data_IF_137027753283
#
_entry.id   IF_137027753283
#
_cell.length_a   1.000
_cell.length_b   1.000
_cell.length_c   1.000
_cell.angle_alpha   90.00
_cell.angle_beta   90.00
_cell.angle_gamma   90.00
#
_symmetry.space_group_name_H-M   'P 1'
#
loop_
_entity.id
_entity.type
_entity.pdbx_description
1 polymer ?
#
# COMPACT_ATOMS: atom_id res chain seq x y z
N UNK A 1 -12.25 -1.16 15.73
CA UNK A 1 -13.03 0.09 15.81
C UNK A 1 -11.89 0.75 16.99
N UNK A 2 -11.33 1.70 16.71
CA UNK A 2 -10.80 2.39 17.97
C UNK A 2 -11.70 4.18 18.05
N UNK A 3 -12.11 4.18 19.17
CA UNK A 3 -12.98 5.09 18.56
C UNK A 3 -12.03 6.76 19.65
N UNK A 4 -12.07 7.61 18.53
CA UNK A 4 -10.89 8.83 19.01
C UNK A 4 -11.27 10.31 18.49
N UNK A 5 -11.31 11.23 19.01
CA UNK A 5 -11.60 12.79 18.16
C UNK A 5 -10.81 12.95 17.30
N UNK A 6 -11.11 12.66 15.85
CA UNK A 6 -10.53 13.17 14.24
C UNK A 6 -10.76 13.68 14.09
N UNK A 7 -11.82 14.63 14.46
CA UNK A 7 -12.24 15.73 13.71
C UNK A 7 -12.95 15.70 12.16
N UNK A 8 -13.57 14.43 12.29
CA UNK A 8 -14.56 14.08 10.72
C UNK A 8 -13.40 12.59 9.68
N UNK A 9 -12.36 12.51 10.48
CA UNK A 9 -11.46 11.98 9.33
C UNK A 9 -11.43 10.44 9.94
N UNK A 10 -12.07 9.40 9.12
CA UNK A 10 -11.54 8.25 9.63
C UNK A 10 -10.36 7.68 8.75
N UNK A 11 -9.27 6.95 9.80
CA UNK A 11 -8.23 6.11 9.66
C UNK A 11 -8.26 4.85 9.65
N UNK A 12 -8.07 4.20 8.49
CA UNK A 12 -8.29 2.57 7.98
C UNK A 12 -6.61 2.25 7.85
N UNK A 13 -6.20 1.10 8.76
CA UNK A 13 -5.30 0.11 8.06
C UNK A 13 -5.82 -1.66 8.19
N UNK A 14 -5.15 -2.05 7.33
CA UNK A 14 -4.93 -3.73 7.32
C UNK A 14 -3.88 -4.02 7.19
N UNK A 15 -3.86 -5.72 7.66
CA UNK A 15 -2.65 -5.84 8.31
C UNK A 15 -2.53 -7.13 7.71
N UNK A 16 -1.49 -7.37 6.88
CA UNK A 16 -1.37 -8.76 6.34
C UNK A 16 -0.42 -9.29 7.12
N UNK A 17 -0.46 -10.56 7.21
CA UNK A 17 0.42 -11.18 7.58
C UNK A 17 1.51 -12.21 6.58
N UNK A 18 3.00 -11.76 6.40
CA UNK A 18 4.12 -12.14 5.52
C UNK A 18 4.96 -13.31 6.07
N UNK A 19 4.26 -14.29 6.55
CA UNK A 19 4.88 -15.35 7.57
C UNK A 19 5.20 -16.41 6.59
N UNK A 20 4.64 -16.60 5.36
CA UNK A 20 4.31 -17.73 4.80
C UNK A 20 5.08 -17.64 3.70
N UNK A 21 6.21 -16.18 3.69
CA UNK A 21 7.43 -15.25 2.37
C UNK A 21 8.38 -15.95 3.04
N UNK A 22 9.26 -16.07 2.05
CA UNK A 22 11.03 -16.30 2.06
C UNK A 22 11.63 -14.84 1.73
N UNK A 23 13.31 -14.91 2.13
CA UNK A 23 13.45 -13.83 2.65
C UNK A 23 13.72 -12.98 0.79
N UNK A 24 13.78 -13.93 -0.03
CA UNK A 24 13.68 -13.40 -1.32
C UNK A 24 12.37 -12.83 -2.40
N UNK A 25 11.25 -13.46 -1.11
CA UNK A 25 9.96 -13.14 -1.32
C UNK A 25 9.29 -11.77 -0.85
N UNK A 26 10.12 -11.54 0.49
CA UNK A 26 10.35 -10.10 0.77
C UNK A 26 10.78 -9.10 0.06
N UNK A 27 11.88 -9.08 -0.28
CA UNK A 27 12.60 -8.45 -1.38
C UNK A 27 11.46 -7.95 -1.96
N UNK A 28 10.69 -8.86 -2.94
CA UNK A 28 10.11 -8.68 -4.24
C UNK A 28 8.64 -7.94 -3.26
N UNK A 29 8.27 -8.08 -2.17
CA UNK A 29 6.82 -7.63 -1.38
C UNK A 29 6.97 -6.46 -1.20
N UNK A 30 8.42 -5.86 -0.60
CA UNK A 30 8.70 -4.67 -0.73
C UNK A 30 8.57 -3.62 -1.80
N UNK A 31 8.71 -3.98 -2.96
CA UNK A 31 8.45 -3.49 -4.00
C UNK A 31 7.16 -3.56 -4.47
N UNK A 32 6.67 -4.45 -4.59
CA UNK A 32 4.95 -4.53 -4.78
C UNK A 32 4.28 -3.57 -3.86
N UNK A 33 5.09 -3.16 -2.38
CA UNK A 33 4.31 -2.40 -1.72
C UNK A 33 4.25 -0.81 -2.29
N UNK A 34 5.52 -0.19 -2.56
CA UNK A 34 5.71 0.79 -3.61
C UNK A 34 5.00 1.14 -4.67
N UNK A 35 4.60 -0.02 -5.73
CA UNK A 35 3.80 0.22 -6.34
C UNK A 35 2.58 -0.15 -6.65
N UNK A 36 1.95 -0.99 -5.47
CA UNK A 36 0.59 -0.39 -5.14
C UNK A 36 -0.41 0.34 -5.27
N UNK A 37 -1.33 0.41 -6.15
CA UNK A 37 -2.04 1.88 -6.44
C UNK A 37 -1.47 2.91 -7.57
N UNK A 38 -0.59 2.47 -8.01
CA UNK A 38 0.13 3.49 -9.48
C UNK A 38 0.24 2.39 -10.34
N UNK A 39 -0.43 1.24 -10.64
CA UNK A 39 -0.47 0.11 -11.37
C UNK A 39 -1.88 0.28 -12.14
N UNK A 40 -2.24 -0.01 -13.48
CA UNK A 40 -3.26 -0.57 -13.80
C UNK A 40 -4.24 -1.34 -12.77
N UNK A 41 -5.56 -1.68 -12.95
CA UNK A 41 -6.66 -2.47 -12.48
C UNK A 41 -7.99 -2.90 -13.70
N UNK A 42 -7.88 -4.03 -13.37
CA UNK A 42 -9.13 -4.37 -13.55
C UNK A 42 -10.33 -3.87 -14.25
N UNK A 43 -10.18 -2.65 -13.37
CA UNK A 43 -11.70 -1.86 -13.77
C UNK A 43 -10.90 -0.02 -14.21
N UNK A 44 -10.04 0.10 -14.29
CA UNK A 44 -9.08 1.39 -15.12
C UNK A 44 -7.83 1.80 -14.91
N UNK A 45 -7.05 2.63 -16.02
CA UNK A 45 -6.31 2.64 -15.83
C UNK A 45 -5.39 3.37 -14.35
N UNK A 46 -3.99 3.30 -14.46
CA UNK A 46 -3.43 3.95 -13.31
C UNK A 46 -3.54 5.39 -13.44
N UNK A 47 -3.39 6.23 -14.14
CA UNK A 47 -3.99 7.76 -14.30
C UNK A 47 -5.31 7.95 -13.59
N UNK A 48 -6.61 7.03 -14.18
CA UNK A 48 -7.73 7.33 -13.35
C UNK A 48 -7.88 6.92 -12.16
N UNK A 49 -7.20 6.15 -11.70
CA UNK A 49 -6.89 5.46 -10.13
C UNK A 49 -6.39 6.23 -9.34
N UNK A 50 -5.12 6.94 -9.78
CA UNK A 50 -4.35 8.38 -9.25
C UNK A 50 -5.39 9.45 -8.89
N UNK A 51 -6.32 9.70 -10.02
CA UNK A 51 -7.31 11.21 -10.19
C UNK A 51 -8.30 10.37 -9.06
N UNK A 52 -8.87 9.18 -8.83
CA UNK A 52 -10.02 8.51 -7.67
C UNK A 52 -9.62 8.82 -6.31
N UNK A 53 -8.08 8.37 -6.55
CA UNK A 53 -7.55 8.32 -4.70
C UNK A 53 -7.57 9.92 -4.26
N UNK A 54 -7.13 10.70 -5.30
CA UNK A 54 -6.96 12.44 -5.07
C UNK A 54 -7.78 12.95 -4.49
N UNK A 55 -9.25 12.31 -4.93
CA UNK A 55 -10.72 13.18 -4.90
C UNK A 55 -10.84 12.32 -3.70
N UNK A 56 -11.15 11.72 -3.94
CA UNK A 56 -11.54 10.51 -2.76
C UNK A 56 -11.11 10.56 -1.12
N UNK A 57 -9.81 10.51 -1.41
CA UNK A 57 -9.13 9.90 -0.11
C UNK A 57 -8.03 11.37 0.35
N UNK A 58 -8.34 11.25 2.02
CA UNK A 58 -6.63 12.18 1.97
C UNK A 58 -4.84 11.81 2.27
N UNK A 59 -5.29 9.99 1.58
CA UNK A 59 -3.97 9.88 1.40
C UNK A 59 -4.34 7.87 1.14
N UNK A 60 -3.20 7.13 0.65
CA UNK A 60 -3.25 6.19 0.45
C UNK A 60 -1.90 5.41 0.49
N UNK A 61 -1.32 4.46 1.41
CA UNK A 61 -0.12 3.94 1.58
C UNK A 61 0.14 2.70 1.50
N UNK A 62 1.17 2.57 1.59
CA UNK A 62 1.31 0.64 1.91
C UNK A 62 2.85 0.46 2.10
N UNK A 63 3.13 -0.13 2.90
CA UNK A 63 4.93 -0.27 3.38
C UNK A 63 4.72 -1.94 4.08
N UNK A 64 6.43 -2.53 4.13
CA UNK A 64 6.46 -3.77 4.86
C UNK A 64 6.94 -3.66 5.97
N UNK A 65 6.32 -3.97 6.92
CA UNK A 65 7.49 -3.65 8.12
C UNK A 65 7.35 -5.33 8.81
N UNK A 66 8.12 -5.15 10.32
CA UNK A 66 9.23 -5.83 11.06
C UNK A 66 8.56 -5.80 12.38
N UNK A 67 7.52 -6.51 12.50
CA UNK A 67 6.59 -6.12 14.38
C UNK A 67 7.85 -7.32 15.25
N UNK A 68 8.36 -6.75 15.99
CA UNK A 68 9.24 -7.35 17.07
C UNK A 68 8.60 -8.00 17.99
N UNK A 69 8.57 -9.51 18.51
CA UNK A 69 8.24 -10.14 19.38
C UNK A 69 9.08 -9.62 20.35
N UNK A 70 7.92 -9.30 21.87
CA UNK A 70 8.51 -9.01 22.94
C UNK A 70 8.98 -9.85 23.68
N UNK A 71 10.19 -9.47 24.40
CA UNK A 71 11.44 -10.91 25.09
C UNK A 71 11.88 -11.53 23.96
N UNK A 72 11.93 -11.38 23.07
CA UNK A 72 12.71 -12.27 22.06
C UNK A 72 13.59 -11.19 20.97
N UNK A 73 14.55 -11.35 20.92
CA UNK A 73 16.01 -10.49 19.92
C UNK A 73 15.49 -10.91 18.68
N UNK A 74 15.18 -12.19 18.01
CA UNK A 74 15.24 -12.83 16.88
C UNK A 74 14.34 -13.28 16.44
N UNK A 75 13.20 -12.93 17.03
CA UNK A 75 11.48 -13.34 16.42
C UNK A 75 10.99 -11.86 16.23
N UNK A 76 10.86 -11.88 14.37
CA UNK A 76 9.71 -10.83 14.56
C UNK A 76 8.49 -11.60 13.31
N UNK A 77 7.64 -10.47 13.25
CA UNK A 77 6.56 -10.82 12.51
C UNK A 77 6.54 -9.79 11.03
N UNK A 78 6.81 -10.58 9.86
CA UNK A 78 6.44 -9.35 9.00
C UNK A 78 5.37 -9.14 8.23
N UNK A 79 4.80 -7.78 8.40
CA UNK A 79 3.37 -7.33 7.57
C UNK A 79 3.58 -6.43 6.56
N UNK A 80 2.80 -6.94 5.58
CA UNK A 80 2.21 -5.64 4.99
C UNK A 80 0.97 -4.95 5.43
N UNK A 81 1.30 -3.72 5.11
CA UNK A 81 0.31 -2.58 5.98
C UNK A 81 -0.48 -1.65 4.84
N UNK A 82 -1.45 -1.61 4.70
CA UNK A 82 -2.21 -1.27 3.63
C UNK A 82 -3.42 0.11 4.56
N UNK A 83 -2.90 1.45 4.60
CA UNK A 83 -3.04 2.29 5.26
C UNK A 83 -3.94 3.39 4.34
N UNK A 84 -5.02 3.93 5.23
CA UNK A 84 -5.65 4.84 3.87
C UNK A 84 -6.21 6.10 4.97
N UNK A 85 -6.71 7.21 4.77
CA UNK A 85 -7.66 7.90 5.71
C UNK A 85 -8.62 8.73 4.57
N UNK A 86 -10.02 9.00 5.07
CA UNK A 86 -11.13 10.07 4.05
C UNK A 86 -11.89 10.33 5.28
N UNK A 87 -12.61 11.96 4.74
CA UNK A 87 -13.54 12.03 5.65
C UNK A 87 -14.49 10.75 5.71
N UNK A 88 -16.06 10.87 7.22
CA UNK A 88 -16.86 10.62 6.90
C UNK A 88 -17.48 9.91 6.02
N UNK A 89 -17.75 11.42 4.92
CA UNK A 89 -18.85 11.02 4.18
C UNK A 89 -18.49 10.16 2.65
N UNK A 90 -17.12 10.34 2.92
CA UNK A 90 -16.31 9.13 1.55
C UNK A 90 -15.66 7.70 2.22
N UNK A 91 -15.95 7.41 3.28
CA UNK A 91 -15.85 5.92 3.79
C UNK A 91 -16.20 4.59 2.75
N UNK A 92 -17.18 4.92 2.32
CA UNK A 92 -17.69 4.17 1.01
C UNK A 92 -16.70 4.18 -0.02
N UNK A 93 -16.30 5.25 -0.65
CA UNK A 93 -15.22 5.69 -1.42
C UNK A 93 -13.72 4.44 -0.95
N UNK A 94 -13.54 5.09 0.41
CA UNK A 94 -12.26 4.80 0.93
C UNK A 94 -12.54 2.57 0.81
N UNK A 95 -13.27 2.22 1.07
CA UNK A 95 -13.44 1.29 0.80
C UNK A 95 -13.14 0.30 0.10
N UNK A 96 -14.07 1.24 -1.66
CA UNK A 96 -13.60 0.68 -2.55
C UNK A 96 -12.52 0.38 -3.22
N UNK A 97 -11.73 1.77 -2.83
CA UNK A 97 -10.35 1.99 -3.56
C UNK A 97 -9.45 0.97 -2.89
N UNK A 98 -9.58 0.60 -1.40
CA UNK A 98 -8.84 -0.02 -0.71
C UNK A 98 -9.11 -1.27 -1.43
N UNK A 99 -9.85 -1.74 -1.91
CA UNK A 99 -10.39 -3.17 -2.33
C UNK A 99 -9.92 -3.43 -4.29
N UNK A 100 -10.39 -2.26 -4.43
CA UNK A 100 -9.34 -2.27 -6.27
C UNK A 100 -8.29 -2.31 -5.87
N UNK A 101 -7.04 -1.41 -5.17
CA UNK A 101 -6.07 -1.86 -5.36
C UNK A 101 -5.21 -3.35 -4.76
N UNK A 102 -5.92 -3.55 -3.89
CA UNK A 102 -5.45 -4.69 -3.15
C UNK A 102 -5.69 -6.24 -4.18
N UNK A 103 -6.79 -5.99 -4.32
CA UNK A 103 -7.68 -6.95 -4.84
C UNK A 103 -7.36 -7.02 -6.92
N UNK A 104 -7.14 -5.85 -7.37
CA UNK A 104 -7.79 -5.87 -8.77
C UNK A 104 -6.24 -5.59 -9.46
N UNK A 105 -5.72 -5.13 -9.04
CA UNK A 105 -4.42 -4.23 -9.51
C UNK A 105 -3.97 -5.04 -10.40
N UNK A 106 -3.59 -5.31 -11.71
CA UNK A 106 -2.84 -5.44 -12.96
C UNK A 106 -1.46 -4.93 -12.61
N UNK A 107 -0.67 -6.03 -13.00
CA UNK A 107 0.75 -6.37 -13.45
C UNK A 107 1.57 -6.77 -14.22
N UNK A 108 0.22 -6.78 -15.46
CA UNK A 108 1.12 -7.15 -16.94
C UNK A 108 1.41 -6.10 -17.28
N UNK A 109 1.94 -4.66 -17.41
CA UNK A 109 2.33 -3.94 -18.24
C UNK A 109 3.57 -3.92 -17.59
N UNK A 110 4.83 -4.68 -18.22
CA UNK A 110 6.46 -4.36 -17.93
C UNK A 110 6.95 -3.23 -18.11
N UNK A 111 6.15 -2.78 -18.96
CA UNK A 111 7.18 -1.03 -19.19
C UNK A 111 6.72 -0.36 -17.97
N UNK A 112 5.30 -0.36 -17.46
CA UNK A 112 5.18 0.30 -16.10
C UNK A 112 5.51 0.30 -14.86
N UNK A 113 5.88 -1.18 -14.95
CA UNK A 113 6.50 -1.71 -13.87
C UNK A 113 8.34 -1.57 -13.97
N UNK A 114 8.83 -1.37 -14.84
CA UNK A 114 10.18 -0.81 -15.31
C UNK A 114 10.54 0.49 -14.91
N UNK A 115 9.41 1.16 -15.29
CA UNK A 115 9.27 2.77 -15.05
C UNK A 115 9.71 2.94 -13.09
N UNK A 116 8.69 2.48 -12.68
CA UNK A 116 8.15 2.21 -11.21
C UNK A 116 9.42 1.77 -10.47
N UNK A 117 9.82 0.74 -11.31
CA UNK A 117 11.81 0.75 -10.45
C UNK A 117 12.72 1.45 -10.77
N UNK A 118 12.62 1.87 -12.05
CA UNK A 118 14.02 2.90 -12.45
C UNK A 118 13.29 4.22 -11.13
N UNK A 119 12.24 4.59 -11.22
CA UNK A 119 12.01 5.79 -10.10
C UNK A 119 12.16 5.41 -8.63
N UNK A 120 11.94 4.21 -8.14
CA UNK A 120 12.50 3.96 -6.63
C UNK A 120 13.81 3.89 -6.50
N UNK A 121 14.60 3.39 -7.93
CA UNK A 121 16.03 3.36 -7.93
C UNK A 121 16.94 4.74 -7.88
N UNK A 122 16.07 5.79 -8.96
CA UNK A 122 16.55 7.25 -8.71
C UNK A 122 16.41 7.84 -7.28
N UNK A 123 15.26 7.30 -6.65
CA UNK A 123 14.88 8.25 -5.18
C UNK A 123 16.33 7.75 -4.18
N UNK A 124 16.31 6.27 -4.00
CA UNK A 124 17.95 5.61 -3.04
C UNK A 124 19.04 6.36 -3.86
N UNK A 125 18.84 6.11 -5.24
CA UNK A 125 20.44 7.17 -5.35
C UNK A 125 20.97 8.66 -5.68
N UNK A 126 19.23 9.00 -4.80
CA UNK A 126 19.67 10.32 -4.43
C UNK A 126 19.74 10.47 -3.21
N UNK A 127 19.11 9.62 -2.25
CA UNK A 127 18.93 9.75 -0.90
C UNK A 127 20.30 9.05 0.20
N UNK A 128 21.24 8.26 -1.14
CA UNK A 128 22.10 8.32 -0.45
C UNK A 128 23.38 8.88 -0.22
#
# INVERSE_FOLDING_TARGET
FVPTFTKGINYVGLYFNLSCLTEDELFYADILSDILGRVDTSERGYEALAKDINMNLGGLSSDITAISKDGKRDEFTPLMIVRAKALHSKLPDLCRLINEVVKKADYSDDSRLTELVQESKAIWDNEA
#
